data_IF_319921850508
#
_entry.id   IF_319921850508
#
_cell.length_a   1.000
_cell.length_b   1.000
_cell.length_c   1.000
_cell.angle_alpha   90.00
_cell.angle_beta   90.00
_cell.angle_gamma   90.00
#
_symmetry.space_group_name_H-M   'P 1'
#
loop_
_entity.id
_entity.type
_entity.pdbx_description
1 polymer ?
#
# COMPACT_ATOMS: atom_id res chain seq x y z
N UNK A 1 8.47 5.02 5.49
CA UNK A 1 7.33 5.27 4.55
C UNK A 1 7.47 5.91 3.52
N UNK A 2 6.66 5.75 2.64
CA UNK A 2 6.47 6.23 1.21
C UNK A 2 5.19 6.94 0.63
N UNK A 3 4.94 7.86 0.53
CA UNK A 3 3.42 8.17 0.45
C UNK A 3 3.33 9.06 -1.03
N UNK A 4 2.50 8.54 -2.11
CA UNK A 4 2.38 8.76 -3.57
C UNK A 4 1.01 9.64 -3.24
N UNK A 5 0.76 10.67 -3.81
CA UNK A 5 -0.18 11.39 -3.97
C UNK A 5 -1.20 10.85 -4.84
N UNK A 6 -0.60 10.48 -5.96
CA UNK A 6 -1.57 9.49 -7.17
C UNK A 6 -1.18 7.85 -7.74
N UNK A 7 -2.02 7.18 -8.54
CA UNK A 7 -1.58 6.41 -8.93
C UNK A 7 -1.08 6.44 -10.80
N UNK A 8 -1.33 7.74 -11.14
CA UNK A 8 -1.46 8.02 -12.16
C UNK A 8 -0.67 9.55 -12.33
N UNK A 9 0.24 9.36 -13.43
CA UNK A 9 0.73 10.55 -13.73
C UNK A 9 1.01 11.21 -14.92
N UNK A 10 0.22 12.03 -15.91
CA UNK A 10 -0.01 12.78 -17.21
C UNK A 10 -0.13 11.38 -17.66
N UNK A 11 0.71 10.82 -18.49
CA UNK A 11 0.62 10.01 -19.89
C UNK A 11 0.51 8.34 -19.31
N UNK A 12 1.26 8.26 -18.13
CA UNK A 12 1.70 6.83 -17.69
C UNK A 12 0.80 6.15 -17.54
N UNK A 13 1.20 4.71 -17.22
CA UNK A 13 0.34 3.77 -16.87
C UNK A 13 -0.01 3.90 -15.49
N UNK A 14 -0.71 2.55 -15.04
CA UNK A 14 -0.76 2.70 -13.35
C UNK A 14 0.41 2.26 -12.28
N UNK A 15 0.51 3.51 -11.70
CA UNK A 15 1.74 3.23 -10.84
C UNK A 15 3.35 2.95 -11.68
N UNK A 16 3.16 3.42 -12.67
CA UNK A 16 4.15 3.21 -14.10
C UNK A 16 4.97 4.56 -13.18
N UNK A 17 4.90 5.54 -13.04
CA UNK A 17 6.06 6.86 -12.60
C UNK A 17 6.52 6.18 -11.19
N UNK A 18 5.60 5.91 -10.03
CA UNK A 18 6.38 5.33 -8.87
C UNK A 18 7.64 4.27 -9.30
N UNK A 19 7.64 3.33 -10.18
CA UNK A 19 8.93 2.83 -9.97
C UNK A 19 10.03 3.06 -10.04
N UNK A 20 10.76 3.57 -10.15
CA UNK A 20 12.05 4.19 -9.78
C UNK A 20 11.79 4.25 -8.31
N UNK A 21 10.86 4.87 -7.45
CA UNK A 21 11.36 5.36 -6.39
C UNK A 21 11.25 4.26 -5.74
N UNK A 22 10.17 3.35 -5.96
CA UNK A 22 9.63 2.26 -5.56
C UNK A 22 10.79 1.04 -5.48
N UNK A 23 11.67 1.18 -6.18
CA UNK A 23 13.06 0.54 -6.67
C UNK A 23 14.29 0.94 -5.62
N UNK A 24 14.01 1.70 -5.63
CA UNK A 24 14.79 2.57 -4.45
C UNK A 24 14.75 2.48 -2.79
N UNK A 25 13.95 2.32 -2.65
CA UNK A 25 12.91 2.72 -1.42
C UNK A 25 13.12 0.99 -1.23
N UNK A 26 12.50 0.49 -1.77
CA UNK A 26 12.56 -1.37 -1.25
C UNK A 26 13.58 -2.06 -1.83
N UNK A 27 15.19 -1.61 -2.23
CA UNK A 27 16.06 -2.05 -2.37
C UNK A 27 16.54 -3.31 -1.65
N UNK A 28 16.76 -3.36 -0.20
CA UNK A 28 16.82 -4.41 0.37
C UNK A 28 15.88 -5.00 0.95
N UNK A 29 14.76 -5.15 -0.11
CA UNK A 29 13.39 -6.02 0.26
C UNK A 29 13.17 -7.09 -1.21
N UNK A 30 14.10 -7.30 -1.99
CA UNK A 30 14.25 -7.97 -3.22
C UNK A 30 13.55 -9.60 -2.81
N UNK A 31 12.68 -9.61 -3.45
CA UNK A 31 12.07 -11.13 -3.41
C UNK A 31 11.25 -11.04 -2.51
N UNK A 32 10.78 -10.49 -1.70
CA UNK A 32 10.30 -10.36 -0.10
C UNK A 32 8.71 -10.36 -0.82
N UNK A 33 7.82 -10.03 0.13
CA UNK A 33 6.32 -10.31 0.05
C UNK A 33 5.78 -9.26 0.53
N UNK A 34 5.04 -8.80 -0.07
CA UNK A 34 3.46 -7.66 0.01
C UNK A 34 2.58 -7.59 -0.36
N UNK A 35 1.98 -7.68 1.49
CA UNK A 35 0.41 -7.73 2.16
C UNK A 35 0.24 -6.47 1.24
N UNK A 36 -0.95 -6.14 0.21
CA UNK A 36 -1.72 -5.51 -0.32
C UNK A 36 -2.68 -5.45 0.21
N UNK A 37 -3.45 -4.35 0.66
CA UNK A 37 -4.79 -3.65 1.48
C UNK A 37 -5.75 -3.22 -0.05
N UNK A 38 -6.63 -4.14 -0.34
CA UNK A 38 -7.63 -3.70 -1.76
C UNK A 38 -8.64 -2.41 -1.26
N UNK A 39 -9.14 -1.97 -0.13
CA UNK A 39 -10.28 -2.02 0.80
C UNK A 39 -10.78 -0.59 0.34
N UNK A 40 -9.79 0.19 -0.18
CA UNK A 40 -10.27 1.68 -1.20
C UNK A 40 -10.26 1.56 -2.44
N UNK A 41 -10.87 -0.03 -2.81
CA UNK A 41 -11.27 0.40 -4.25
C UNK A 41 -12.19 -0.23 -4.26
N UNK A 42 -13.31 0.86 -4.72
CA UNK A 42 -14.72 0.47 -4.23
C UNK A 42 -15.46 0.19 -6.16
N UNK A 43 -14.64 0.30 -7.11
CA UNK A 43 -15.47 0.29 -8.96
C UNK A 43 -14.95 -0.87 -9.20
N UNK A 44 -14.16 -1.61 -8.53
CA UNK A 44 -13.78 -3.25 -8.79
C UNK A 44 -13.51 -3.96 -8.42
N UNK A 45 -13.37 -5.23 -8.41
CA UNK A 45 -13.55 -6.73 -7.07
C UNK A 45 -12.09 -6.37 -6.16
N UNK A 46 -11.58 -6.85 -5.23
CA UNK A 46 -10.43 -7.17 -4.67
C UNK A 46 -9.41 -8.10 -5.55
N UNK A 47 -9.80 -8.95 -6.15
CA UNK A 47 -9.08 -9.86 -7.23
C UNK A 47 -8.56 -9.22 -8.09
N UNK A 48 -9.87 -8.15 -8.94
CA UNK A 48 -9.46 -7.32 -10.11
C UNK A 48 -8.12 -6.18 -9.62
N UNK A 49 -8.45 -5.61 -8.64
CA UNK A 49 -7.75 -4.66 -7.62
C UNK A 49 -6.42 -5.74 -7.72
N UNK A 50 -6.18 -6.83 -6.82
CA UNK A 50 -4.97 -7.54 -6.89
C UNK A 50 -3.86 -7.43 -8.37
N UNK A 51 -4.53 -7.93 -8.97
CA UNK A 51 -4.27 -8.58 -10.77
C UNK A 51 -4.02 -6.99 -10.94
N UNK A 52 -4.36 -5.93 -11.09
CA UNK A 52 -3.97 -4.00 -11.89
C UNK A 52 -2.41 -3.85 -10.67
N UNK A 53 -2.50 -4.23 -9.64
CA UNK A 53 -1.70 -3.76 -8.97
C UNK A 53 0.04 -4.91 -9.07
N UNK A 54 -0.44 -6.07 -9.49
CA UNK A 54 0.76 -6.93 -9.34
C UNK A 54 0.99 -6.74 -10.82
N UNK A 55 0.43 -6.43 -11.69
CA UNK A 55 0.97 -6.09 -13.04
C UNK A 55 1.62 -4.93 -13.25
N UNK A 56 0.92 -3.76 -12.32
CA UNK A 56 1.25 -2.43 -12.47
C UNK A 56 2.75 -2.72 -11.78
N UNK A 57 3.15 -3.62 -10.61
CA UNK A 57 4.41 -2.91 -10.02
C UNK A 57 5.52 -4.70 -10.37
N UNK A 58 5.42 -5.67 -11.11
CA UNK A 58 5.67 -6.46 -11.76
C UNK A 58 7.15 -6.78 -11.76
N UNK A 59 7.86 -5.08 -11.92
CA UNK A 59 9.24 -4.71 -12.45
C UNK A 59 9.84 -5.22 -11.09
N UNK A 60 9.27 -4.47 -9.85
CA UNK A 60 9.96 -4.95 -8.45
C UNK A 60 10.32 -6.24 -8.45
N UNK A 61 9.64 -6.83 -9.05
CA UNK A 61 10.15 -8.78 -8.75
C UNK A 61 9.73 -9.37 -7.42
N UNK A 62 8.45 -8.93 -6.65
CA UNK A 62 8.27 -8.82 -5.49
C UNK A 62 6.84 -10.10 -5.34
N UNK A 63 6.59 -10.46 -4.68
CA UNK A 63 5.20 -11.26 -4.57
C UNK A 63 4.33 -10.61 -3.63
N UNK A 64 3.10 -10.33 -4.24
CA UNK A 64 2.43 -9.46 -4.01
C UNK A 64 1.07 -9.87 -3.73
N UNK A 65 0.32 -10.10 -2.32
CA UNK A 65 -0.83 -10.74 -1.77
C UNK A 65 -1.67 -10.38 -1.60
N UNK A 66 -3.04 -10.21 -1.86
CA UNK A 66 -3.87 -9.22 -1.00
C UNK A 66 -4.55 -9.87 0.16
N UNK A 67 -4.57 -9.04 0.99
CA UNK A 67 -5.28 -9.63 2.39
C UNK A 67 -6.45 -10.05 2.66
N UNK A 68 -7.10 -10.13 1.21
CA UNK A 68 -8.77 -10.98 0.83
C UNK A 68 -8.29 -12.04 1.22
N UNK A 69 -7.46 -12.62 0.68
CA UNK A 69 -7.29 -14.15 0.62
C UNK A 69 -7.14 -14.94 2.11
N UNK A 70 -6.35 -13.97 2.92
CA UNK A 70 -6.37 -14.66 4.28
C UNK A 70 -8.05 -14.98 4.92
N UNK A 71 -7.79 -16.15 5.74
CA UNK A 71 -9.35 -16.61 6.45
C UNK A 71 -9.26 -15.98 7.32
N UNK A 72 -8.32 -14.86 7.86
CA UNK A 72 -8.17 -14.08 8.28
C UNK A 72 -7.53 -13.00 7.94
N UNK A 73 -7.84 -11.49 7.39
CA UNK A 73 -6.86 -10.66 6.97
C UNK A 73 -5.78 -10.47 7.41
N UNK A 74 -5.78 -10.32 8.63
CA UNK A 74 -4.66 -9.86 9.68
C UNK A 74 -3.23 -10.69 9.25
N UNK A 75 -3.72 -12.72 8.87
CA UNK A 75 -2.30 -12.99 8.91
C UNK A 75 -1.58 -13.09 8.07
N UNK A 76 -1.88 -12.33 6.51
CA UNK A 76 -1.37 -11.87 5.23
C UNK A 76 -0.40 -10.42 5.83
N UNK A 77 -1.09 -9.82 6.85
CA UNK A 77 0.01 -8.42 6.84
C UNK A 77 0.90 -9.05 7.98
N UNK A 78 0.46 -10.37 9.36
CA UNK A 78 1.31 -10.44 10.26
C UNK A 78 2.35 -11.39 9.07
N UNK A 79 2.57 -12.17 8.11
CA UNK A 79 3.18 -12.98 7.60
C UNK A 79 4.36 -11.98 6.33
N UNK A 80 4.03 -10.99 6.49
CA UNK A 80 4.39 -10.05 4.98
C UNK A 80 5.53 -9.25 5.64
N UNK A 81 6.72 -9.06 4.65
CA UNK A 81 7.84 -7.88 4.45
C UNK A 81 7.60 -6.69 4.52
N UNK A 82 6.56 -6.34 3.43
CA UNK A 82 6.05 -4.69 3.06
C UNK A 82 4.46 -4.92 3.20
N UNK A 83 3.70 -3.71 3.52
CA UNK A 83 2.44 -3.17 3.50
C UNK A 83 2.50 -2.16 2.44
N UNK A 84 1.66 -2.92 1.46
CA UNK A 84 1.10 -1.90 0.63
C UNK A 84 -0.86 -1.03 0.48
N UNK A 85 -0.75 0.02 1.04
CA UNK A 85 -2.38 0.23 0.50
C UNK A 85 -2.76 1.22 -0.67
N UNK A 86 -3.68 0.15 -1.14
CA UNK A 86 -4.37 1.28 -2.39
C UNK A 86 -5.17 2.71 -2.35
N UNK A 87 -5.19 2.99 -3.66
CA UNK A 87 -6.45 4.37 -3.37
C UNK A 87 -7.68 3.64 -3.49
N UNK A 88 -8.26 5.13 -3.33
CA UNK A 88 -9.85 4.53 -4.03
C UNK A 88 -10.73 5.91 -2.45
N UNK A 89 -11.43 5.04 -2.49
CA UNK A 89 -12.44 5.80 -1.55
C UNK A 89 -12.02 5.17 0.19
N UNK A 90 -11.75 6.84 0.89
CA UNK A 90 -11.02 6.66 1.98
C UNK A 90 -11.58 6.48 3.16
N UNK A 91 -13.23 6.37 2.70
CA UNK A 91 -13.75 5.90 4.04
C UNK A 91 -13.86 4.47 4.23
N UNK A 92 -14.37 3.94 2.96
CA UNK A 92 -14.55 2.63 2.84
C UNK A 92 -12.97 2.01 3.44
N UNK A 93 -11.77 2.78 2.47
CA UNK A 93 -10.53 2.25 3.46
C UNK A 93 -10.76 1.74 4.94
N UNK A 94 -11.24 2.85 5.63
CA UNK A 94 -10.75 2.98 7.22
C UNK A 94 -12.02 2.19 7.89
N UNK A 95 -13.37 2.20 7.35
CA UNK A 95 -14.38 1.22 7.86
C UNK A 95 -13.81 -0.47 7.96
N UNK A 96 -13.09 -0.50 6.27
CA UNK A 96 -12.75 -1.92 6.05
C UNK A 96 -11.53 -2.37 7.45
N UNK A 97 -10.52 -1.33 7.83
CA UNK A 97 -9.43 -1.45 8.53
C UNK A 97 -10.07 -1.92 9.47
N UNK A 98 -11.04 -1.00 10.14
CA UNK A 98 -11.72 -1.54 11.74
C UNK A 98 -12.21 -2.47 11.93
N UNK A 99 -13.03 -2.87 10.84
CA UNK A 99 -14.04 -4.33 10.51
C UNK A 99 -13.27 -5.19 10.96
N UNK A 100 -12.24 -5.35 10.04
CA UNK A 100 -10.86 -6.54 10.35
C UNK A 100 -10.19 -6.41 11.41
N UNK A 101 -10.08 -5.53 11.74
CA UNK A 101 -9.19 -5.01 13.31
C UNK A 101 -7.73 -5.19 12.82
N UNK A 102 -7.21 -4.19 11.78
CA UNK A 102 -5.92 -4.25 11.07
C UNK A 102 -5.09 -3.31 11.43
N UNK A 103 -5.82 -2.30 12.02
CA UNK A 103 -5.12 -0.80 12.64
C UNK A 103 -3.75 -0.96 13.45
N UNK A 104 -4.30 -1.90 14.50
CA UNK A 104 -3.24 -1.81 15.64
C UNK A 104 -2.37 -2.54 14.77
N UNK A 105 -2.49 -3.51 14.23
CA UNK A 105 -0.84 -4.61 13.31
C UNK A 105 -0.19 -3.99 12.21
N UNK A 106 -0.93 -3.07 11.72
CA UNK A 106 -0.49 -2.58 10.59
C UNK A 106 0.11 -1.11 11.23
N UNK A 107 0.13 -0.38 12.69
CA UNK A 107 0.74 0.58 13.30
C UNK A 107 1.98 -0.42 13.85
N UNK A 108 1.75 -1.43 14.19
CA UNK A 108 3.08 -2.07 15.46
C UNK A 108 4.06 -2.76 14.08
N UNK A 109 3.55 -2.95 12.83
CA UNK A 109 4.81 -3.62 11.76
C UNK A 109 5.45 -2.27 11.68
N UNK A 110 4.79 -1.38 11.07
CA UNK A 110 5.42 -0.02 10.74
C UNK A 110 6.23 0.81 11.80
N UNK A 111 5.99 0.92 13.15
CA UNK A 111 6.54 1.19 14.17
C UNK A 111 8.13 0.36 14.29
N UNK A 112 7.72 -0.78 14.21
CA UNK A 112 9.29 -1.66 14.03
C UNK A 112 10.24 -2.05 12.76
N UNK A 113 9.78 -0.90 11.80
CA UNK A 113 10.41 -0.52 10.84
C UNK A 113 10.00 -1.64 9.45
N UNK A 114 9.16 -1.96 9.39
CA UNK A 114 7.94 -2.59 8.04
C UNK A 114 8.26 -1.72 7.25
N UNK A 115 8.35 -1.72 5.98
CA UNK A 115 8.43 -0.53 4.89
C UNK A 115 6.87 -0.44 4.48
N UNK A 116 6.45 0.46 4.35
CA UNK A 116 5.17 1.09 3.99
C UNK A 116 4.64 2.08 2.87
N UNK A 117 4.08 1.62 1.89
CA UNK A 117 3.89 2.75 1.19
C UNK A 117 2.37 2.90 0.47
N UNK A 118 1.87 3.72 0.01
CA UNK A 118 0.50 3.91 -0.09
C UNK A 118 0.29 5.34 -1.25
N UNK A 119 -0.92 4.90 -1.96
CA UNK A 119 -1.28 6.22 -3.03
C UNK A 119 -2.62 6.38 -2.60
N UNK A 120 -2.88 7.64 -3.37
CA UNK A 120 -4.25 8.27 -2.82
C UNK A 120 -4.78 8.59 -1.23
N UNK A 121 -5.72 7.46 -1.78
CA UNK A 121 -6.60 6.64 -0.04
C UNK A 121 -5.58 6.36 0.67
N UNK A 122 -4.95 5.72 0.40
CA UNK A 122 -3.40 5.11 1.56
C UNK A 122 -2.26 5.77 1.55
N UNK A 123 -2.14 6.97 1.28
CA UNK A 123 -1.56 8.08 1.27
C UNK A 123 -2.10 9.31 1.88
N UNK A 124 -3.28 9.22 1.81
CA UNK A 124 -4.43 10.32 2.54
C UNK A 124 -3.83 10.54 4.16
N UNK A 125 -3.69 11.34 5.00
CA UNK A 125 -3.37 11.95 6.20
C UNK A 125 -4.27 11.61 7.26
N UNK A 126 -5.48 11.49 6.59
CA UNK A 126 -6.60 11.03 7.95
C UNK A 126 -6.10 9.42 8.17
N UNK A 127 -5.81 8.69 7.00
CA UNK A 127 -5.77 7.48 7.84
C UNK A 127 -4.29 7.23 7.67
N UNK A 128 -3.67 7.94 7.62
CA UNK A 128 -2.21 8.23 8.08
C UNK A 128 -1.63 8.23 9.64
N UNK A 129 -3.51 9.58 10.12
CA UNK A 129 -2.57 9.73 11.29
C UNK A 129 -2.74 8.72 12.38
N UNK A 130 -3.66 7.57 11.94
CA UNK A 130 -3.87 6.54 12.95
C UNK A 130 -2.54 5.86 12.82
N UNK A 131 -1.33 5.84 11.82
CA UNK A 131 -0.07 5.60 11.97
C UNK A 131 1.10 6.33 12.47
N UNK A 132 0.56 7.61 13.15
CA UNK A 132 1.38 8.79 13.69
C UNK A 132 2.34 8.39 14.80
N UNK A 133 3.82 8.50 14.34
CA UNK A 133 5.08 8.30 15.05
C UNK A 133 6.52 8.61 14.06
N UNK A 134 6.27 8.07 12.73
CA UNK A 134 7.39 7.91 12.10
C UNK A 134 7.71 9.10 10.71
N UNK A 135 9.28 8.74 10.70
CA UNK A 135 9.10 10.12 9.51
C UNK A 135 8.71 10.20 8.44
N UNK A 136 8.22 10.67 7.30
CA UNK A 136 7.52 10.86 6.54
C UNK A 136 8.30 11.62 4.89
N UNK A 137 8.39 10.62 4.39
CA UNK A 137 8.82 10.72 2.61
C UNK A 137 7.45 11.17 2.52
N UNK A 138 6.80 12.31 2.11
CA UNK A 138 5.98 12.57 0.99
C UNK A 138 6.62 13.41 -0.17
N UNK A 139 6.02 12.16 -1.41
CA UNK A 139 6.22 12.64 -3.03
C UNK A 139 4.62 12.95 -3.82
N UNK A 140 4.85 14.37 -3.46
CA UNK A 140 3.85 14.94 -4.37
C UNK A 140 4.16 15.52 -6.01
N UNK A 141 3.12 15.57 -6.60
CA UNK A 141 3.63 16.27 -8.19
C UNK A 141 3.95 17.36 -8.39
N UNK A 142 4.19 17.94 -7.25
CA UNK A 142 5.24 19.28 -7.44
C UNK A 142 6.23 19.30 -7.28
N UNK A 143 6.93 18.30 -7.08
CA UNK A 143 8.17 18.15 -6.42
C UNK A 143 9.05 17.16 -7.75
N UNK A 144 8.52 17.84 -9.07
CA UNK A 144 9.37 16.89 -10.14
C UNK A 144 9.47 17.85 -11.17
#
# INVERSE_FOLDING_TARGET
MLLLSSSKYKNTGYLEHTIPWLQNFLADYRSKTIAFVPYAGVRRTFDEYEETVQNALSDLRMNIVSVHHGKQHRDIIEQADIIAIGGGNTFCLLKQLYEHNLIDIIREKVNNGTPYFGWSAGANLQALAMLQRLPLIVLSHHML
#
